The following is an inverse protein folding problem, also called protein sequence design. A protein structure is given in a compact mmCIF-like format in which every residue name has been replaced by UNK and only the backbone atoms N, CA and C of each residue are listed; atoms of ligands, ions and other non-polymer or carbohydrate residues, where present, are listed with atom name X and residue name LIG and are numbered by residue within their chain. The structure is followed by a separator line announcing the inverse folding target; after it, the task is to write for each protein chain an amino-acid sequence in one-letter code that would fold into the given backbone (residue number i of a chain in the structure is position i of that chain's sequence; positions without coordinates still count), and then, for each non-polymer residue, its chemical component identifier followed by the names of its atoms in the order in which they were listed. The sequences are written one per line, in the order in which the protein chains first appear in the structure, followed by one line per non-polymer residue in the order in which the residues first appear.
data_IF_499272744302
#
_entry.id   IF_499272744302
#
_cell.length_a   1.000
_cell.length_b   1.000
_cell.length_c   1.000
_cell.angle_alpha   90.00
_cell.angle_beta   90.00
_cell.angle_gamma   90.00
#
_symmetry.space_group_name_H-M   'P 1'
#
loop_
_entity.id
_entity.type
_entity.pdbx_description
1 polymer ?
#
# COMPACT_ATOMS: atom_id res chain seq x y z
N UNK A 1 0.50 16.11 -14.25
CA UNK A 1 0.90 16.31 -12.50
C UNK A 1 2.01 16.75 -12.46
N UNK A 2 2.09 18.10 -12.26
CA UNK A 2 3.35 18.28 -11.43
C UNK A 2 3.85 17.24 -10.57
N UNK A 3 5.09 17.12 -10.62
CA UNK A 3 6.19 16.30 -9.49
C UNK A 3 5.83 17.03 -7.89
N UNK A 4 4.81 16.57 -7.41
CA UNK A 4 4.65 16.87 -5.45
C UNK A 4 5.89 16.87 -4.83
N UNK A 5 6.47 17.84 -4.61
CA UNK A 5 7.33 18.48 -4.07
C UNK A 5 7.43 17.45 -2.91
N UNK A 6 8.35 17.21 -2.24
CA UNK A 6 8.65 16.04 -1.49
C UNK A 6 8.67 16.76 0.20
N UNK A 7 8.15 16.85 1.13
CA UNK A 7 7.81 17.46 2.34
C UNK A 7 9.23 17.91 2.60
N UNK A 8 9.67 19.15 3.28
CA UNK A 8 10.68 19.43 3.93
C UNK A 8 10.60 20.15 4.92
N UNK A 9 11.61 20.15 5.78
CA UNK A 9 11.88 21.05 7.78
C UNK A 9 11.14 22.09 7.18
N UNK A 10 11.59 23.44 5.83
CA UNK A 10 10.97 23.74 5.88
C UNK A 10 9.77 24.24 5.63
N UNK A 11 8.93 23.57 4.99
CA UNK A 11 8.02 23.62 4.89
C UNK A 11 6.67 23.11 6.01
N UNK A 12 7.45 22.56 7.32
CA UNK A 12 6.57 22.54 8.66
C UNK A 12 7.26 23.61 9.43
N UNK A 13 8.18 24.38 9.03
CA UNK A 13 8.87 25.76 10.16
C UNK A 13 7.15 27.12 10.19
N UNK A 14 6.80 27.31 9.66
CA UNK A 14 5.94 28.21 9.72
C UNK A 14 4.35 27.87 10.54
N UNK A 15 4.04 26.09 10.60
CA UNK A 15 3.39 25.50 12.08
C UNK A 15 4.11 25.85 13.50
N UNK A 16 5.10 26.09 13.25
CA UNK A 16 5.48 26.21 15.40
C UNK A 16 5.09 27.77 15.21
N UNK A 17 4.66 28.51 14.93
CA UNK A 17 4.08 29.96 15.32
C UNK A 17 2.82 30.19 15.64
N UNK A 18 1.78 29.34 15.23
CA UNK A 18 0.38 29.29 16.01
C UNK A 18 0.43 27.58 16.81
N UNK A 19 1.13 26.77 16.53
CA UNK A 19 1.13 25.61 17.04
C UNK A 19 -0.35 24.24 16.28
N UNK A 20 -0.72 23.23 16.97
CA UNK A 20 -1.20 22.19 16.20
C UNK A 20 -3.00 22.70 17.13
N UNK A 21 -3.95 22.64 16.34
CA UNK A 21 -4.29 22.41 15.29
C UNK A 21 -3.45 23.79 14.10
N UNK A 22 -2.90 23.19 13.04
CA UNK A 22 -2.94 24.53 12.23
C UNK A 22 -3.58 25.13 11.34
N UNK A 23 -4.05 25.98 10.80
CA UNK A 23 -5.42 26.27 10.23
C UNK A 23 -4.70 26.46 8.80
N UNK A 24 -5.62 26.19 7.47
CA UNK A 24 -5.22 26.08 6.64
C UNK A 24 -4.38 27.21 5.38
N UNK A 25 -4.39 28.50 6.14
CA UNK A 25 -3.69 29.68 5.39
C UNK A 25 -2.13 29.40 5.92
N UNK A 26 -1.92 28.41 6.84
CA UNK A 26 -0.47 27.74 7.31
C UNK A 26 0.34 26.62 6.92
N UNK A 27 -0.17 25.94 6.52
CA UNK A 27 -0.37 24.54 5.83
C UNK A 27 0.01 24.73 4.41
N UNK A 28 1.57 24.37 3.79
CA UNK A 28 1.58 24.93 2.77
C UNK A 28 0.59 24.03 1.49
N UNK A 29 0.52 24.05 0.50
CA UNK A 29 -0.25 23.62 -0.52
C UNK A 29 -0.25 22.28 -1.07
N UNK A 30 1.02 22.04 -0.97
CA UNK A 30 1.43 20.77 -1.57
C UNK A 30 1.99 19.68 0.07
N UNK A 31 1.52 20.36 1.09
CA UNK A 31 1.87 19.33 1.78
C UNK A 31 0.14 18.45 2.27
N UNK A 32 -0.84 19.47 1.68
CA UNK A 32 -1.94 18.52 1.53
C UNK A 32 -2.44 18.01 0.64
N UNK A 33 -1.55 18.12 -0.32
CA UNK A 33 -2.36 17.32 -1.48
C UNK A 33 -1.17 15.73 -1.42
N UNK A 34 -0.12 15.94 -0.40
CA UNK A 34 0.62 14.27 -0.08
C UNK A 34 -0.69 13.27 -0.12
N UNK A 35 -0.69 12.10 -0.70
CA UNK A 35 -1.09 10.83 -0.76
C UNK A 35 -1.26 10.83 0.54
N UNK A 36 -0.64 10.63 1.83
CA UNK A 36 -0.55 10.44 2.67
C UNK A 36 -2.09 10.95 3.70
N UNK A 37 -2.02 12.69 3.10
CA UNK A 37 -3.31 12.93 3.85
C UNK A 37 -4.28 13.26 2.81
N UNK A 38 -4.18 12.84 1.51
CA UNK A 38 -5.51 12.80 0.81
C UNK A 38 -6.00 10.93 0.98
N UNK A 39 -5.40 10.37 1.49
CA UNK A 39 -5.92 8.91 2.05
C UNK A 39 -6.73 8.55 3.17
N UNK A 40 -6.33 10.29 3.84
CA UNK A 40 -7.08 10.38 5.33
C UNK A 40 -8.30 11.14 5.40
N UNK A 41 -8.52 12.32 4.24
CA UNK A 41 -9.60 13.20 4.16
C UNK A 41 -10.80 12.41 3.92
N UNK A 42 -11.81 12.71 4.50
CA UNK A 42 -13.13 12.30 4.62
C UNK A 42 -13.79 12.93 3.25
N UNK A 43 -13.14 13.83 2.73
CA UNK A 43 -13.63 14.42 1.44
C UNK A 43 -13.06 15.07 0.72
N UNK A 44 -12.81 15.23 -0.43
CA UNK A 44 -12.22 15.85 -1.07
C UNK A 44 -11.76 17.57 -1.18
N UNK A 45 -12.37 18.34 -0.57
CA UNK A 45 -12.43 19.48 0.39
C UNK A 45 -10.95 19.85 1.20
N UNK A 46 -10.53 21.19 0.87
CA UNK A 46 -8.91 21.77 1.52
C UNK A 46 -9.74 21.60 3.01
N UNK A 47 -10.56 21.47 3.83
CA UNK A 47 -10.95 21.28 5.25
C UNK A 47 -10.37 20.08 6.06
N UNK A 48 -11.24 19.00 5.06
CA UNK A 48 -10.86 17.51 5.19
C UNK A 48 -9.73 17.46 5.28
N UNK A 49 -8.79 18.35 4.40
CA UNK A 49 -7.42 18.19 4.18
C UNK A 49 -6.12 18.33 4.88
N UNK A 50 -6.94 19.40 5.57
CA UNK A 50 -6.35 20.22 7.13
C UNK A 50 -6.80 19.73 8.06
N UNK A 51 -7.66 18.74 8.23
CA UNK A 51 -8.12 17.94 9.47
C UNK A 51 -7.02 16.43 9.56
N UNK A 52 -7.15 16.22 8.53
CA UNK A 52 -6.53 15.03 8.45
C UNK A 52 -5.03 15.21 8.29
N UNK A 53 -4.31 16.43 7.73
CA UNK A 53 -3.13 16.67 8.13
C UNK A 53 -2.63 17.11 9.51
N UNK A 54 -3.39 17.70 10.24
CA UNK A 54 -3.18 17.75 11.35
C UNK A 54 -3.32 16.69 12.47
N UNK A 55 -4.10 15.72 11.86
CA UNK A 55 -4.56 14.31 12.74
C UNK A 55 -2.58 13.67 12.29
N UNK A 56 -2.61 13.38 10.96
CA UNK A 56 -1.75 12.61 10.57
C UNK A 56 -0.04 13.53 11.15
N UNK A 57 -0.05 14.70 11.73
CA UNK A 57 1.14 15.05 12.07
C UNK A 57 1.48 14.73 13.51
N UNK A 58 0.01 14.73 14.31
CA UNK A 58 0.22 14.39 15.74
C UNK A 58 0.62 13.22 15.62
N UNK A 59 -0.40 12.16 15.02
CA UNK A 59 0.56 10.62 14.74
C UNK A 59 1.79 10.62 14.68
N UNK A 60 2.48 11.15 14.14
CA UNK A 60 3.87 11.29 13.74
C UNK A 60 4.78 11.52 14.82
N UNK A 61 4.27 12.45 15.35
CA UNK A 61 5.14 13.23 16.49
C UNK A 61 4.54 12.07 18.07
N UNK A 62 3.74 11.39 18.00
CA UNK A 62 3.41 10.72 19.06
C UNK A 62 4.00 9.32 18.90
N UNK A 63 4.34 8.76 17.51
CA UNK A 63 5.46 7.63 16.94
C UNK A 63 6.94 7.99 17.07
N UNK A 64 7.21 9.12 16.71
CA UNK A 64 8.76 9.00 17.11
C UNK A 64 9.24 8.20 17.93
N UNK A 65 10.75 7.51 17.39
CA UNK A 65 11.30 6.31 18.26
C UNK A 65 12.13 6.77 19.14
N UNK A 66 12.67 8.06 20.01
CA UNK A 66 12.88 8.58 20.95
C UNK A 66 11.60 9.15 21.50
N UNK A 67 11.33 8.95 22.32
CA UNK A 67 10.47 9.27 23.58
C UNK A 67 10.72 10.97 24.34
N UNK A 68 11.59 10.91 24.42
CA UNK A 68 12.34 12.13 24.72
C UNK A 68 12.04 13.42 23.87
N UNK A 69 12.35 13.28 22.58
CA UNK A 69 11.98 13.88 21.01
C UNK A 69 10.59 13.84 21.08
N UNK A 70 9.54 13.13 21.09
CA UNK A 70 8.58 12.91 20.62
C UNK A 70 7.83 13.70 21.78
N UNK A 71 7.78 14.05 23.31
CA UNK A 71 7.68 14.76 24.34
C UNK A 71 7.80 16.41 23.74
N UNK A 72 9.45 16.43 23.45
CA UNK A 72 9.64 17.41 23.04
C UNK A 72 9.21 18.30 22.02
N UNK A 73 9.38 17.43 20.90
CA UNK A 73 8.32 17.74 19.59
C UNK A 73 6.76 18.02 19.87
N UNK A 74 5.85 16.98 20.61
CA UNK A 74 4.83 18.08 21.18
C UNK A 74 4.59 19.15 22.17
N UNK A 75 5.70 19.23 22.89
CA UNK A 75 5.12 20.75 23.35
C UNK A 75 5.52 21.66 22.40
N UNK A 76 6.71 21.62 21.68
CA UNK A 76 7.08 22.09 20.25
C UNK A 76 6.05 22.82 19.57
N UNK A 77 5.46 22.25 18.66
CA UNK A 77 3.81 22.31 18.12
C UNK A 77 2.53 22.14 19.08
N UNK A 78 2.58 21.88 20.20
CA UNK A 78 1.69 23.03 20.63
C UNK A 78 0.72 21.73 21.42
N UNK A 79 0.89 20.10 21.47
CA UNK A 79 0.14 18.73 21.91
C UNK A 79 -0.06 19.26 23.19
N UNK A 80 -1.46 19.11 23.85
CA UNK A 80 -1.78 19.30 25.34
C UNK A 80 -1.76 20.54 26.12
N UNK A 81 -1.10 20.74 27.02
CA UNK A 81 -1.47 21.54 28.35
C UNK A 81 -0.44 22.99 28.11
N UNK A 82 -0.02 23.03 26.29
CA UNK A 82 0.87 23.73 26.17
C UNK A 82 -0.20 24.88 25.01
N UNK A 83 -1.22 24.41 24.57
CA UNK A 83 -2.48 25.27 24.12
C UNK A 83 -2.38 26.63 24.59
N UNK A 84 -1.83 27.94 23.85
CA UNK A 84 -2.22 29.39 24.00
C UNK A 84 -0.88 29.82 24.69
N UNK A 85 0.12 28.92 24.45
CA UNK A 85 1.73 29.35 24.85
C UNK A 85 2.41 29.82 23.60
N UNK A 86 3.22 31.12 23.79
CA UNK A 86 3.74 31.68 22.37
C UNK A 86 4.97 30.75 22.36
N UNK A 87 5.37 30.83 20.77
CA UNK A 87 6.80 29.89 20.14
C UNK A 87 7.78 29.82 21.42
N UNK A 88 8.01 31.13 21.87
CA UNK A 88 9.38 30.99 23.07
C UNK A 88 8.93 30.17 24.32
N UNK A 89 7.70 30.24 24.50
CA UNK A 89 7.46 29.53 25.88
C UNK A 89 7.25 27.87 25.81
N UNK A 90 7.08 27.94 24.48
CA UNK A 90 6.98 26.25 23.87
C UNK A 90 8.41 25.71 23.60
N UNK A 91 9.52 26.30 23.29
CA UNK A 91 10.85 26.45 23.44
C UNK A 91 11.02 25.93 24.29
N UNK A 92 11.07 26.50 25.37
CA UNK A 92 11.85 26.90 26.52
C UNK A 92 11.45 25.38 27.50
N UNK A 93 10.10 25.15 27.55
CA UNK A 93 9.32 23.69 27.96
C UNK A 93 9.88 22.50 26.84
N UNK A 94 10.03 22.74 25.94
CA UNK A 94 10.93 21.46 24.88
C UNK A 94 11.67 21.13 25.46
N UNK A 95 12.78 22.30 25.26
CA UNK A 95 14.06 22.28 25.75
C UNK A 95 14.55 21.70 27.33
N UNK A 96 13.56 21.96 28.29
CA UNK A 96 13.92 21.58 29.36
C UNK A 96 13.48 19.90 29.42
N UNK A 97 12.59 19.83 28.84
CA UNK A 97 11.36 18.48 28.57
C UNK A 97 12.80 17.74 28.01
N UNK A 98 14.22 17.97 27.53
CA UNK A 98 15.28 17.21 26.89
C UNK A 98 17.04 17.33 28.05
N UNK A 99 16.37 18.74 29.18
CA UNK A 99 17.47 18.65 30.16
C UNK A 99 18.31 19.52 29.37
N UNK A 100 18.09 20.46 28.23
CA UNK A 100 18.57 21.82 27.55
C UNK A 100 18.26 22.45 27.43
N UNK A 101 19.40 23.24 27.55
CA UNK A 101 19.27 24.90 27.29
C UNK A 101 18.64 25.84 25.95
N UNK A 102 17.54 26.58 25.86
CA UNK A 102 16.76 26.45 24.93
C UNK A 102 17.24 27.32 23.79
N UNK A 103 18.94 27.62 23.92
CA UNK A 103 19.46 28.34 22.60
C UNK A 103 20.06 26.72 21.87
N UNK A 104 20.50 26.12 22.68
CA UNK A 104 20.98 24.63 21.93
C UNK A 104 19.85 24.20 21.63
N UNK A 105 18.32 23.86 22.12
CA UNK A 105 17.49 23.31 21.83
C UNK A 105 16.86 24.29 19.91
N UNK A 106 16.83 25.14 20.23
CA UNK A 106 16.76 25.99 18.92
C UNK A 106 17.65 25.98 17.86
N UNK A 107 18.86 25.77 17.77
CA UNK A 107 20.05 25.75 16.89
C UNK A 107 20.09 24.22 16.30
N UNK A 108 19.85 23.09 17.16
CA UNK A 108 20.10 21.64 16.95
C UNK A 108 19.32 20.56 17.19
N UNK A 109 18.32 20.89 17.92
CA UNK A 109 17.29 20.03 18.13
C UNK A 109 16.09 20.20 17.62
N UNK A 110 15.50 21.51 17.28
CA UNK A 110 14.56 21.82 16.51
C UNK A 110 14.04 21.66 15.08
N UNK A 111 15.98 21.81 14.37
CA UNK A 111 15.60 22.07 13.13
C UNK A 111 15.69 20.00 12.19
N UNK A 112 16.29 19.35 13.32
CA UNK A 112 16.29 17.81 13.67
C UNK A 112 14.86 17.09 13.70
N UNK A 113 14.04 17.90 14.77
CA UNK A 113 12.94 17.71 14.87
C UNK A 113 11.93 17.69 13.20
N UNK A 114 12.02 18.68 12.77
CA UNK A 114 11.52 18.97 11.82
C UNK A 114 11.54 18.37 10.78
N UNK A 115 13.02 17.72 10.23
CA UNK A 115 13.72 17.21 9.37
C UNK A 115 12.72 15.60 9.81
N UNK A 116 12.98 15.15 10.73
CA UNK A 116 13.01 13.78 10.93
C UNK A 116 11.17 13.95 11.12
N UNK A 117 10.40 14.73 10.62
CA UNK A 117 8.93 14.57 10.77
C UNK A 117 8.38 14.88 9.08
N UNK A 118 9.30 15.58 8.61
CA UNK A 118 9.22 16.16 7.15
C UNK A 118 9.25 14.21 6.58
N UNK A 119 11.07 13.89 6.82
CA UNK A 119 11.06 12.75 6.12
C UNK A 119 9.65 11.51 6.52
N UNK A 120 9.40 11.39 7.61
CA UNK A 120 8.58 10.78 8.04
C UNK A 120 7.00 10.71 6.99
N UNK A 121 6.79 12.51 6.87
CA UNK A 121 5.44 12.24 6.03
C UNK A 121 5.81 12.33 5.01
N UNK A 122 6.91 12.34 4.19
CA UNK A 122 7.61 11.45 2.81
C UNK A 122 7.55 10.22 3.08
N UNK A 123 8.07 9.46 3.98
CA UNK A 123 7.61 8.14 4.08
C UNK A 123 6.39 7.49 3.79
N UNK A 124 5.50 8.16 4.82
CA UNK A 124 3.72 8.01 4.88
C UNK A 124 3.61 7.98 3.43
N UNK A 125 3.60 8.94 2.98
CA UNK A 125 3.01 8.96 1.50
C UNK A 125 3.41 8.29 0.63
N UNK A 126 4.66 7.69 0.67
CA UNK A 126 5.31 7.04 -0.29
C UNK A 126 5.06 5.26 -0.16
N UNK A 127 4.32 5.17 1.47
CA UNK A 127 3.78 4.13 1.92
C UNK A 127 2.45 3.76 1.04
N UNK A 128 1.82 4.87 1.23
CA UNK A 128 0.38 4.96 0.85
C UNK A 128 0.23 4.97 -1.01
N UNK A 129 1.27 5.48 -1.27
CA UNK A 129 1.35 4.98 -3.02
C UNK A 129 1.44 3.85 -3.09
N UNK A 130 1.99 3.10 -2.36
CA UNK A 130 2.11 1.91 -2.56
C UNK A 130 1.30 0.96 -2.13
N UNK A 131 0.44 1.17 -1.12
CA UNK A 131 -0.47 0.12 -0.25
C UNK A 131 -1.82 1.05 -0.65
N UNK A 132 -2.31 0.97 -1.60
CA UNK A 132 -3.85 1.43 -1.95
C UNK A 132 -4.77 0.44 -1.92
N UNK A 133 -4.58 -0.79 -1.60
CA UNK A 133 -5.54 -1.80 -1.02
C UNK A 133 -5.57 -2.80 0.05
N UNK A 134 -5.58 -2.52 0.50
CA UNK A 134 -6.11 -3.28 2.60
C UNK A 134 -6.71 -4.69 1.95
N UNK A 135 -6.56 -5.77 2.93
CA UNK A 135 -7.24 -6.63 2.30
C UNK A 135 -8.25 -6.57 3.33
N UNK A 136 -9.51 -7.44 3.19
CA UNK A 136 -10.64 -7.04 4.14
C UNK A 136 -10.19 -7.79 5.50
N UNK A 137 -10.03 -6.93 6.78
CA UNK A 137 -10.11 -7.55 8.39
C UNK A 137 -10.61 -8.63 8.33
N UNK A 138 -9.69 -9.58 8.48
CA UNK A 138 -9.82 -11.50 9.28
C UNK A 138 -10.89 -10.89 10.72
N UNK A 139 -11.79 -10.99 11.08
CA UNK A 139 -11.98 -10.93 12.86
C UNK A 139 -12.30 -12.56 13.55
N UNK A 140 -11.45 -12.89 14.22
CA UNK A 140 -12.04 -13.90 14.88
C UNK A 140 -13.12 -14.33 15.16
N UNK A 141 -14.11 -15.02 14.65
CA UNK A 141 -15.71 -15.44 15.04
C UNK A 141 -15.18 -16.22 16.03
N UNK A 142 -15.85 -15.87 17.44
CA UNK A 142 -15.44 -16.00 18.72
C UNK A 142 -17.08 -16.72 18.59
N UNK A 143 -17.84 -16.60 18.18
CA UNK A 143 -19.68 -16.67 18.61
C UNK A 143 -20.44 -17.26 17.47
N UNK A 144 -21.28 -18.09 17.36
CA UNK A 144 -22.28 -18.44 16.25
C UNK A 144 -22.26 -17.77 15.17
N UNK A 145 -22.19 -17.87 13.52
CA UNK A 145 -22.98 -17.03 12.78
C UNK A 145 -23.73 -16.27 12.78
N UNK A 146 -23.78 -14.85 12.51
CA UNK A 146 -25.08 -13.90 13.04
C UNK A 146 -25.82 -14.14 11.75
N UNK A 147 -26.95 -14.50 12.51
CA UNK A 147 -28.43 -14.38 11.11
C UNK A 147 -28.50 -13.26 10.18
N UNK A 148 -28.78 -13.81 8.94
CA UNK A 148 -28.39 -11.97 8.37
C UNK A 148 -30.13 -11.86 8.29
N UNK A 149 -30.16 -10.46 8.62
CA UNK A 149 -31.36 -10.19 8.31
C UNK A 149 -32.04 -9.87 6.66
N UNK A 150 -33.46 -10.78 6.73
CA UNK A 150 -33.63 -10.81 5.23
C UNK A 150 -34.10 -9.39 4.65
N UNK A 151 -33.35 -8.83 4.27
CA UNK A 151 -33.08 -7.41 3.84
C UNK A 151 -32.22 -7.77 2.35
N UNK A 152 -32.66 -7.01 1.57
CA UNK A 152 -31.80 -6.59 0.46
C UNK A 152 -30.76 -5.98 0.18
N UNK A 153 -30.72 -4.90 1.52
CA UNK A 153 -29.10 -4.27 2.07
C UNK A 153 -28.30 -5.06 2.75
N UNK A 154 -28.90 -5.80 3.37
CA UNK A 154 -27.77 -7.14 4.12
C UNK A 154 -27.68 -7.90 3.60
N UNK A 155 -28.09 -7.76 2.43
CA UNK A 155 -27.83 -9.39 1.07
C UNK A 155 -26.35 -8.71 0.21
N UNK A 156 -26.84 -7.65 -0.53
CA UNK A 156 -25.90 -6.67 -1.22
C UNK A 156 -24.55 -6.63 -0.26
N UNK A 157 -24.50 -6.19 1.01
CA UNK A 157 -23.41 -6.20 1.65
C UNK A 157 -22.77 -7.73 1.83
N UNK A 158 -23.27 -8.54 2.30
CA UNK A 158 -22.79 -9.88 2.23
C UNK A 158 -21.97 -10.20 0.84
N UNK A 159 -22.78 -10.16 -0.18
CA UNK A 159 -22.53 -10.10 -1.71
C UNK A 159 -20.95 -9.89 -2.18
N UNK A 160 -21.30 -8.45 -1.89
CA UNK A 160 -20.37 -7.44 -1.85
C UNK A 160 -18.34 -7.62 -1.13
N UNK A 161 -18.92 -8.20 -0.05
CA UNK A 161 -17.75 -9.12 0.92
C UNK A 161 -17.42 -10.41 0.63
N UNK A 162 -18.09 -11.07 0.14
CA UNK A 162 -17.91 -12.19 -0.58
C UNK A 162 -16.99 -12.01 -1.91
N UNK A 163 -17.38 -10.91 -2.93
CA UNK A 163 -17.02 -10.77 -3.71
C UNK A 163 -15.18 -10.38 -3.85
N UNK A 164 -14.95 -9.32 -2.70
CA UNK A 164 -13.58 -9.14 -2.37
C UNK A 164 -13.10 -9.89 -1.93
N UNK A 165 -13.72 -10.42 -0.45
CA UNK A 165 -12.74 -11.80 0.13
C UNK A 165 -12.28 -12.28 -1.13
N UNK A 166 -13.19 -13.21 -1.91
CA UNK A 166 -12.52 -13.91 -3.22
C UNK A 166 -11.19 -13.41 -3.99
N UNK A 167 -11.31 -11.83 -4.54
CA UNK A 167 -10.30 -11.16 -4.99
C UNK A 167 -9.34 -11.47 -4.19
N UNK A 168 -8.73 -11.14 -2.55
CA UNK A 168 -7.91 -10.82 -2.26
C UNK A 168 -7.24 -12.25 -1.65
N UNK A 169 -8.23 -13.11 -1.74
CA UNK A 169 -7.57 -15.19 -1.63
C UNK A 169 -7.01 -15.25 -2.75
N UNK A 170 -7.36 -15.14 -4.22
CA UNK A 170 -6.97 -14.97 -5.42
C UNK A 170 -5.60 -14.78 -5.94
N UNK A 171 -5.47 -13.10 -4.84
CA UNK A 171 -4.01 -12.45 -4.78
C UNK A 171 -2.84 -13.74 -3.73
N UNK A 172 -3.24 -13.62 -2.54
CA UNK A 172 -2.45 -14.48 -1.65
C UNK A 172 -2.17 -15.40 -2.20
N UNK A 173 -3.04 -16.30 -3.05
CA UNK A 173 -2.81 -17.27 -3.69
C UNK A 173 -1.68 -17.31 -4.58
N UNK A 174 -2.18 -16.59 -5.42
CA UNK A 174 -0.85 -16.24 -6.62
C UNK A 174 0.26 -15.75 -6.21
N UNK A 175 0.68 -14.96 -4.95
CA UNK A 175 1.18 -14.76 -4.15
C UNK A 175 2.19 -16.35 -3.87
N UNK A 176 1.95 -16.63 -2.83
CA UNK A 176 2.28 -18.12 -2.40
C UNK A 176 2.91 -18.88 -3.70
N UNK A 177 2.44 -18.92 -4.88
CA UNK A 177 2.91 -19.59 -5.48
C UNK A 177 4.28 -19.09 -6.55
N UNK A 178 4.05 -17.94 -6.68
CA UNK A 178 5.34 -16.82 -7.10
C UNK A 178 6.19 -17.05 -6.01
N UNK A 179 6.24 -16.49 -4.44
CA UNK A 179 7.01 -17.03 -3.80
C UNK A 179 7.50 -18.53 -3.79
N UNK A 180 7.07 -19.45 -3.87
CA UNK A 180 7.32 -20.77 -4.51
C UNK A 180 8.27 -20.76 -5.28
N UNK A 181 7.98 -20.46 -6.93
CA UNK A 181 8.41 -20.69 -7.61
C UNK A 181 10.89 -19.60 -7.86
N UNK A 182 10.18 -18.75 -6.96
CA UNK A 182 11.40 -17.94 -6.05
C UNK A 182 12.18 -18.86 -5.34
N UNK A 183 11.91 -19.23 -4.93
CA UNK A 183 12.50 -20.51 -3.35
C UNK A 183 12.95 -21.57 -3.92
N UNK A 184 12.45 -21.85 -5.11
CA UNK A 184 12.79 -23.15 -5.98
C UNK A 184 14.02 -22.81 -6.82
N UNK A 185 13.69 -21.72 -7.90
CA UNK A 185 14.59 -21.25 -8.31
C UNK A 185 15.97 -21.21 -8.04
N UNK A 186 15.42 -20.52 -6.55
CA UNK A 186 16.99 -20.29 -5.69
C UNK A 186 18.04 -21.91 -5.59
N UNK A 187 17.59 -22.63 -5.81
CA UNK A 187 17.66 -23.85 -5.28
C UNK A 187 18.56 -24.58 -6.72
N UNK A 188 17.61 -24.97 -7.17
CA UNK A 188 17.49 -25.40 -8.41
C UNK A 188 16.63 -25.08 -9.55
N UNK A 189 17.09 -24.09 -10.69
CA UNK A 189 16.29 -23.41 -11.95
C UNK A 189 15.67 -24.34 -12.85
N UNK A 190 16.18 -25.44 -12.77
CA UNK A 190 15.87 -26.41 -13.67
C UNK A 190 15.40 -27.62 -13.15
N UNK A 191 14.55 -27.52 -12.04
CA UNK A 191 14.01 -28.65 -11.51
C UNK A 191 12.58 -29.08 -12.13
N UNK A 192 12.03 -30.15 -12.19
CA UNK A 192 10.78 -30.13 -12.44
C UNK A 192 9.82 -29.63 -11.16
N UNK A 193 10.27 -29.34 -10.30
CA UNK A 193 9.70 -28.51 -8.87
C UNK A 193 9.11 -26.88 -9.43
N UNK A 194 9.94 -26.27 -10.29
CA UNK A 194 9.77 -25.08 -10.36
C UNK A 194 8.64 -24.92 -11.69
N UNK A 195 8.93 -26.40 -12.34
CA UNK A 195 8.06 -26.01 -13.27
C UNK A 195 6.40 -26.21 -12.76
N UNK A 196 6.03 -27.47 -11.85
CA UNK A 196 4.63 -27.19 -11.05
C UNK A 196 4.27 -26.16 -10.40
N UNK A 197 5.28 -25.17 -9.77
CA UNK A 197 5.32 -24.19 -8.91
C UNK A 197 5.13 -22.97 -10.31
N UNK A 198 5.44 -23.11 -11.46
CA UNK A 198 5.40 -22.00 -12.77
C UNK A 198 3.84 -22.47 -12.81
N UNK A 199 3.55 -23.53 -13.47
CA UNK A 199 2.35 -23.70 -13.74
C UNK A 199 0.73 -23.58 -12.77
N UNK A 200 1.08 -23.74 -11.43
CA UNK A 200 0.47 -23.59 -10.46
C UNK A 200 0.31 -22.14 -10.19
N UNK A 201 1.54 -20.94 -10.24
CA UNK A 201 1.15 -19.81 -10.74
C UNK A 201 0.20 -19.32 -11.77
N UNK A 202 0.63 -19.85 -13.00
CA UNK A 202 -0.10 -19.47 -14.26
C UNK A 202 -1.47 -19.78 -14.12
N UNK A 203 -2.30 -20.72 -13.11
CA UNK A 203 -3.63 -20.85 -13.09
C UNK A 203 -4.23 -20.17 -12.35
N UNK A 204 -2.86 -19.77 -11.39
CA UNK A 204 -3.70 -18.91 -10.39
C UNK A 204 -3.63 -17.39 -10.46
N UNK A 205 -2.69 -16.79 -11.25
CA UNK A 205 -3.85 -15.86 -12.25
C UNK A 205 -4.54 -15.69 -13.10
N UNK A 206 -4.70 -16.96 -13.56
CA UNK A 206 -6.02 -16.73 -14.40
C UNK A 206 -6.91 -16.99 -13.44
N UNK A 207 -7.26 -17.32 -12.29
CA UNK A 207 -7.79 -17.32 -11.23
C UNK A 207 -8.51 -16.28 -10.76
N UNK A 208 -7.22 -15.08 -10.57
CA UNK A 208 -7.30 -13.86 -10.34
C UNK A 208 -7.97 -12.63 -11.39
N UNK A 209 -7.84 -13.12 -12.84
CA UNK A 209 -8.15 -12.32 -14.07
C UNK A 209 -9.72 -12.66 -13.55
N UNK A 210 -10.13 -13.95 -13.76
CA UNK A 210 -11.43 -14.26 -13.62
C UNK A 210 -12.31 -13.44 -12.49
N UNK A 211 -11.88 -13.35 -11.05
CA UNK A 211 -12.52 -12.81 -10.06
C UNK A 211 -12.68 -11.48 -10.10
N UNK A 212 -11.50 -10.88 -10.55
CA UNK A 212 -11.63 -9.17 -11.68
C UNK A 212 -12.69 -9.48 -12.03
N UNK A 213 -12.94 -9.99 -13.25
CA UNK A 213 -13.54 -9.73 -14.34
C UNK A 213 -15.05 -9.91 -13.81
N UNK A 214 -15.30 -11.08 -13.17
CA UNK A 214 -16.58 -11.18 -12.04
C UNK A 214 -16.96 -10.04 -11.31
N UNK A 215 -16.10 -9.50 -10.22
CA UNK A 215 -16.10 -8.05 -9.62
C UNK A 215 -16.92 -7.08 -10.52
N UNK A 216 -15.83 -6.88 -11.72
CA UNK A 216 -16.39 -5.75 -12.29
C UNK A 216 -17.32 -5.52 -13.49
N UNK A 217 -17.97 -6.56 -13.25
CA UNK A 217 -19.29 -6.96 -13.62
C UNK A 217 -20.31 -6.40 -13.08
N UNK A 218 -20.20 -7.52 -11.52
CA UNK A 218 -21.04 -6.66 -10.40
C UNK A 218 -21.01 -5.23 -9.75
N UNK A 219 -19.65 -4.70 -9.76
CA UNK A 219 -19.83 -3.86 -9.14
C UNK A 219 -18.88 -2.44 -9.64
N UNK A 220 -18.45 -2.86 -10.99
CA UNK A 220 -17.91 -1.91 -11.68
C UNK A 220 -16.10 -1.53 -11.52
N UNK A 221 -15.74 -0.63 -12.55
CA UNK A 221 -14.28 -0.68 -12.85
C UNK A 221 -13.62 -0.05 -10.88
N UNK A 222 -14.33 -0.28 -10.15
CA UNK A 222 -13.44 0.66 -9.06
C UNK A 222 -13.94 -0.34 -7.67
N UNK A 223 -12.97 -1.00 -6.82
CA UNK A 223 -13.06 -1.45 -5.62
C UNK A 223 -13.87 -0.46 -4.45
N UNK A 224 -14.94 -0.54 -4.16
CA UNK A 224 -16.04 0.54 -3.74
C UNK A 224 -14.86 0.78 -1.90
N UNK A 225 -13.81 -0.18 -1.77
CA UNK A 225 -13.18 0.25 -0.42
C UNK A 225 -11.72 0.78 -0.79
N UNK A 226 -11.52 1.64 -1.93
CA UNK A 226 -10.14 2.27 -2.08
C UNK A 226 -9.98 2.87 -3.30
N UNK A 227 -11.16 3.01 -4.33
CA UNK A 227 -10.71 4.49 -5.48
C UNK A 227 -9.75 3.24 -6.01
N UNK A 228 -9.68 1.79 -5.70
CA UNK A 228 -8.48 1.38 -6.98
C UNK A 228 -9.26 0.36 -8.32
N UNK A 229 -8.81 0.26 -9.13
CA UNK A 229 -9.06 -0.59 -10.37
C UNK A 229 -8.97 -2.06 -9.24
N UNK A 230 -10.04 -2.96 -9.69
CA UNK A 230 -9.11 -4.50 -9.25
C UNK A 230 -7.94 -4.71 -9.72
N UNK A 231 -7.89 -4.36 -11.55
CA UNK A 231 -6.51 -5.03 -12.33
C UNK A 231 -5.86 -4.43 -11.22
N UNK A 232 -5.24 -3.44 -10.60
CA UNK A 232 -4.74 -3.38 -9.48
C UNK A 232 -3.65 -4.14 -8.53
N UNK A 233 -4.62 -4.66 -8.07
CA UNK A 233 -4.43 -5.89 -7.10
C UNK A 233 -3.41 -7.24 -7.54
N UNK A 234 -3.50 -7.28 -8.85
CA UNK A 234 -2.31 -8.19 -9.36
C UNK A 234 -0.96 -8.00 -9.18
N UNK A 235 -0.55 -6.53 -9.27
CA UNK A 235 0.66 -5.84 -8.70
C UNK A 235 0.82 -6.52 -7.19
N UNK A 236 0.17 -6.86 -6.13
CA UNK A 236 0.07 -6.87 -4.86
C UNK A 236 0.64 -7.90 -4.55
N UNK A 237 0.41 -9.46 -5.69
CA UNK A 237 0.81 -10.72 -5.75
C UNK A 237 2.40 -10.99 -5.57
N UNK A 238 3.01 -9.82 -6.40
CA UNK A 238 4.31 -9.88 -6.51
C UNK A 238 4.63 -9.58 -7.97
N UNK A 239 5.96 -9.50 -8.44
CA UNK A 239 5.99 -9.35 -9.69
C UNK A 239 5.82 -10.98 -10.67
N UNK A 240 5.15 -10.77 -11.65
CA UNK A 240 4.87 -11.90 -12.81
C UNK A 240 5.23 -11.55 -14.20
N UNK A 241 5.14 -12.50 -15.04
CA UNK A 241 5.21 -11.99 -16.17
C UNK A 241 3.77 -11.29 -16.45
N UNK A 242 4.07 -10.50 -17.54
CA UNK A 242 3.07 -9.60 -18.07
C UNK A 242 2.29 -10.25 -18.96
N UNK A 243 1.01 -10.69 -19.23
CA UNK A 243 0.01 -10.96 -20.27
C UNK A 243 -0.57 -9.80 -20.76
N UNK A 244 -0.28 -9.96 -22.27
CA UNK A 244 -1.24 -9.15 -22.90
C UNK A 244 -3.01 -9.43 -23.39
N UNK A 245 -3.72 -8.63 -23.45
CA UNK A 245 -5.34 -8.79 -23.20
C UNK A 245 -5.64 -9.68 -23.96
N UNK A 246 -5.31 -10.04 -25.38
CA UNK A 246 -5.88 -11.21 -25.99
C UNK A 246 -5.18 -12.89 -25.28
N UNK A 247 -4.28 -12.67 -24.50
CA UNK A 247 -3.37 -14.05 -23.84
C UNK A 247 -4.60 -13.92 -22.28
N UNK A 248 -4.58 -12.78 -21.84
CA UNK A 248 -5.89 -12.76 -20.87
C UNK A 248 -7.00 -13.84 -21.25
N UNK A 249 -7.66 -12.95 -22.02
CA UNK A 249 -8.50 -13.68 -22.61
C UNK A 249 -8.48 -15.09 -23.40
N UNK A 250 -7.68 -15.75 -23.15
CA UNK A 250 -6.90 -16.88 -23.34
C UNK A 250 -7.54 -17.84 -22.11
N UNK A 251 -6.51 -17.38 -21.30
CA UNK A 251 -6.27 -17.70 -20.04
C UNK A 251 -7.66 -18.18 -19.11
N UNK A 252 -8.21 -16.67 -19.20
CA UNK A 252 -9.87 -16.84 -18.61
C UNK A 252 -10.88 -17.35 -19.63
N UNK A 253 -10.73 -17.67 -20.47
CA UNK A 253 -11.58 -18.50 -21.44
C UNK A 253 -11.32 -20.22 -21.10
N UNK A 254 -10.88 -20.54 -20.80
CA UNK A 254 -10.24 -21.87 -20.71
C UNK A 254 -10.95 -21.97 -18.66
N UNK A 255 -11.64 -21.34 -18.55
CA UNK A 255 -11.99 -21.18 -16.82
C UNK A 255 -11.10 -22.06 -16.04
N UNK A 256 -10.58 -21.35 -15.11
CA UNK A 256 -9.66 -21.49 -14.07
C UNK A 256 -10.12 -21.98 -12.70
N UNK A 257 -11.55 -21.35 -12.57
CA UNK A 257 -12.08 -22.27 -12.21
C UNK A 257 -12.54 -23.43 -12.20
N UNK A 258 -11.74 -24.42 -12.68
CA UNK A 258 -11.61 -26.51 -13.08
C UNK A 258 -10.81 -26.28 -11.78
N UNK A 259 -11.12 -27.15 -10.35
CA UNK A 259 -10.20 -27.59 -9.33
C UNK A 259 -8.77 -27.98 -9.54
N UNK A 260 -8.57 -27.68 -10.36
CA UNK A 260 -7.41 -28.60 -10.71
C UNK A 260 -6.44 -27.67 -11.60
N UNK A 261 -5.24 -27.11 -11.60
CA UNK A 261 -4.34 -26.69 -11.98
C UNK A 261 -3.59 -27.57 -13.23
N UNK A 262 -3.50 -29.05 -13.06
CA UNK A 262 -3.26 -29.96 -13.99
C UNK A 262 -4.09 -29.77 -15.71
N UNK A 263 -5.68 -29.82 -15.24
CA UNK A 263 -6.69 -30.11 -16.47
C UNK A 263 -6.42 -28.63 -16.94
N UNK A 264 -6.36 -27.74 -16.18
CA UNK A 264 -6.18 -26.15 -17.09
C UNK A 264 -4.78 -25.84 -17.80
N UNK A 265 -3.91 -26.58 -17.41
CA UNK A 265 -2.37 -26.39 -18.23
C UNK A 265 -2.69 -27.36 -19.50
N UNK A 266 -3.28 -28.45 -19.16
CA UNK A 266 -3.18 -29.72 -20.23
C UNK A 266 -4.46 -29.07 -21.59
N UNK A 267 -5.16 -28.34 -21.23
CA UNK A 267 -6.37 -27.09 -22.07
C UNK A 267 -5.49 -26.30 -22.54
N UNK A 268 -4.75 -25.91 -21.42
CA UNK A 268 -4.46 -24.19 -22.42
C UNK A 268 -2.91 -24.68 -23.04
N UNK A 269 -2.45 -25.40 -23.25
CA UNK A 269 -1.30 -26.28 -23.84
C UNK A 269 -2.19 -26.80 -25.32
N UNK A 270 -2.96 -27.37 -25.09
CA UNK A 270 -3.61 -27.60 -26.35
C UNK A 270 -3.89 -27.04 -27.48
N UNK A 271 -3.88 -25.79 -27.11
CA UNK A 271 -3.83 -24.78 -28.28
C UNK A 271 -2.57 -23.78 -28.44
N UNK A 272 -2.26 -23.61 -29.70
CA UNK A 272 -0.99 -22.74 -30.34
C UNK A 272 -0.92 -21.39 -29.28
N UNK A 273 -1.54 -20.65 -29.54
CA UNK A 273 -2.10 -19.22 -28.34
C UNK A 273 -1.40 -19.75 -27.34
N UNK A 274 -2.15 -20.89 -26.00
CA UNK A 274 -2.23 -21.26 -24.99
C UNK A 274 -0.77 -21.88 -25.10
N UNK A 275 -0.10 -22.97 -25.48
CA UNK A 275 1.13 -23.26 -25.03
C UNK A 275 2.52 -22.36 -25.29
N UNK A 276 2.33 -21.21 -26.48
CA UNK A 276 3.18 -20.12 -26.44
C UNK A 276 2.90 -19.33 -25.00
N UNK A 277 2.14 -18.68 -24.99
CA UNK A 277 1.46 -18.10 -22.56
C UNK A 277 2.33 -18.79 -22.00
N UNK A 278 2.22 -20.35 -22.29
CA UNK A 278 2.74 -21.11 -20.94
C UNK A 278 4.14 -21.32 -21.24
N UNK A 279 4.91 -21.55 -22.25
CA UNK A 279 6.70 -21.30 -22.23
C UNK A 279 6.74 -20.06 -22.41
N UNK A 280 6.36 -19.01 -22.60
CA UNK A 280 6.94 -17.66 -22.27
C UNK A 280 6.58 -17.24 -20.50
N UNK A 281 5.40 -17.90 -19.90
CA UNK A 281 5.55 -17.88 -18.18
C UNK A 281 7.04 -17.83 -17.67
N UNK A 282 6.70 -19.72 -17.94
CA UNK A 282 7.77 -20.04 -17.44
C UNK A 282 9.33 -19.52 -17.81
N UNK A 283 9.58 -19.77 -19.29
CA UNK A 283 10.86 -19.18 -19.43
C UNK A 283 11.29 -17.57 -18.26
N UNK A 284 10.11 -16.99 -18.43
CA UNK A 284 10.15 -15.78 -17.62
C UNK A 284 10.47 -15.68 -15.92
N UNK A 285 9.98 -17.06 -15.24
CA UNK A 285 10.29 -17.96 -13.95
C UNK A 285 11.16 -17.73 -13.31
N UNK A 286 11.37 -18.43 -14.93
CA UNK A 286 12.95 -19.42 -14.85
C UNK A 286 14.32 -18.96 -14.27
N UNK A 287 14.55 -17.24 -15.11
CA UNK A 287 15.42 -16.31 -15.39
C UNK A 287 15.53 -15.73 -14.07
N UNK A 288 16.06 -15.90 -13.37
CA UNK A 288 16.61 -14.83 -11.85
C UNK A 288 16.46 -13.40 -12.05
N UNK A 289 15.67 -12.52 -11.26
CA UNK A 289 16.07 -11.02 -11.59
C UNK A 289 16.93 -10.76 -11.00
N UNK A 290 17.18 -11.52 -10.05
CA UNK A 290 18.88 -10.56 -9.25
C UNK A 290 20.23 -10.75 -9.92
N UNK A 291 20.34 -11.40 -11.10
CA UNK A 291 21.55 -11.80 -12.19
C UNK A 291 21.23 -10.64 -13.25
N UNK A 292 20.54 -9.88 -14.01
CA UNK A 292 20.58 -9.06 -14.95
C UNK A 292 20.92 -7.75 -14.28
N UNK A 293 20.78 -7.46 -13.45
CA UNK A 293 21.20 -6.16 -12.57
C UNK A 293 22.70 -6.16 -12.42
N UNK A 294 23.41 -7.40 -12.40
CA UNK A 294 24.49 -7.15 -12.41
C UNK A 294 25.39 -7.49 -13.24
N UNK A 295 24.97 -7.92 -14.58
CA UNK A 295 25.46 -8.01 -16.23
C UNK A 295 25.18 -6.35 -16.55
N UNK A 296 24.35 -5.76 -16.41
CA UNK A 296 24.10 -4.58 -16.43
C UNK A 296 25.08 -3.74 -16.70
N UNK A 297 26.19 -4.02 -15.68
CA UNK A 297 27.41 -3.40 -14.93
C UNK A 297 28.58 -3.81 -15.28
N UNK A 298 28.68 -4.52 -16.35
CA UNK A 298 30.20 -5.18 -16.45
C UNK A 298 30.32 -5.00 -18.05
N UNK A 299 29.83 -3.93 -18.79
CA UNK A 299 30.15 -3.39 -20.32
C UNK A 299 30.28 -1.91 -19.75
N UNK A 300 31.46 -1.17 -19.20
CA UNK A 300 32.07 -0.30 -19.15
C UNK A 300 33.50 -0.46 -19.40
#
# INVERSE_FOLDING_TARGET
MTPNKSPAAEDLRPLLKRGLPAAADVIAGHLLELSGVAARATTRDRDSRVAAFNALLGQLIRRMTDPGQAAAAGRLFGERATAGHNLTERRAGAALSLGRDPDHFRKHIEPRILADLAAALAADSDRMITTRATPPQLIPVLHPRAELPQDMWAWEAVEHEEHISRLWAAVYALRAELLACERVASFDPLSVELRDAADAALWRLGQLHVAIRTYRRAYGNRLLHGDIAPETLIGLAGWSPPLGPGEVDVVCHLGPDTERCRIFITDLIATEPGARIHAHWFARLSIHPHNTAAEAGSTA
#
